data_IF_321952070594
#
_entry.id   IF_321952070594
#
_cell.length_a   1.000
_cell.length_b   1.000
_cell.length_c   1.000
_cell.angle_alpha   90.00
_cell.angle_beta   90.00
_cell.angle_gamma   90.00
#
_symmetry.space_group_name_H-M   'P 1'
#
loop_
_entity.id
_entity.type
_entity.pdbx_description
1 polymer ?
#
# COMPACT_ATOMS: atom_id res chain seq x y z
N UNK A 1 7.95 -11.68 5.29
CA UNK A 1 8.22 -10.02 5.52
C UNK A 1 7.57 -9.96 7.38
N UNK A 2 8.23 -9.09 8.25
CA UNK A 2 7.65 -8.67 9.65
C UNK A 2 6.67 -7.81 9.19
N UNK A 3 5.12 -7.84 9.58
CA UNK A 3 4.06 -7.03 9.48
C UNK A 3 4.29 -5.77 10.84
N UNK A 4 4.95 -6.07 12.08
CA UNK A 4 4.66 -5.32 13.15
C UNK A 4 5.98 -4.23 12.86
N UNK A 5 6.62 -4.71 12.12
CA UNK A 5 7.70 -3.71 11.78
C UNK A 5 7.61 -2.86 10.87
N UNK A 6 7.10 -3.36 9.59
CA UNK A 6 6.31 -2.38 8.68
C UNK A 6 5.00 -1.67 9.00
N UNK A 7 4.57 -1.81 9.64
CA UNK A 7 3.71 -0.39 10.05
C UNK A 7 3.67 -0.07 11.36
N UNK A 8 4.80 -0.40 11.83
CA UNK A 8 5.63 0.63 12.73
C UNK A 8 6.36 1.72 11.97
N UNK A 9 6.62 0.97 10.95
CA UNK A 9 7.69 2.41 9.91
C UNK A 9 6.77 3.46 9.36
N UNK A 10 5.21 2.69 9.27
CA UNK A 10 4.29 3.58 8.27
C UNK A 10 3.91 4.40 9.47
N UNK A 11 3.70 4.11 10.67
CA UNK A 11 3.14 5.08 11.47
C UNK A 11 4.26 6.59 11.98
N UNK A 12 5.54 6.09 11.67
CA UNK A 12 6.42 6.84 12.26
C UNK A 12 6.14 8.40 11.32
N UNK A 13 6.55 9.77 12.26
CA UNK A 13 6.39 10.87 11.48
C UNK A 13 6.78 11.08 10.14
N UNK A 14 8.29 10.59 10.52
CA UNK A 14 9.38 10.89 9.12
C UNK A 14 9.18 9.97 7.94
N UNK A 15 8.15 8.87 8.16
CA UNK A 15 7.81 8.53 7.11
C UNK A 15 7.49 8.88 5.45
N UNK A 16 6.84 9.72 6.31
CA UNK A 16 6.02 11.04 5.03
C UNK A 16 4.88 10.33 3.98
N UNK A 17 4.73 8.74 4.43
CA UNK A 17 3.47 8.09 3.97
C UNK A 17 2.53 8.19 5.20
N UNK A 18 0.93 8.29 4.70
CA UNK A 18 -0.06 8.13 5.33
C UNK A 18 0.02 8.93 6.58
N UNK A 19 0.44 10.23 7.04
CA UNK A 19 0.54 10.78 7.94
C UNK A 19 1.41 9.96 9.37
N UNK A 20 0.76 10.33 10.89
CA UNK A 20 1.00 9.55 11.72
C UNK A 20 0.11 8.26 12.02
N UNK A 21 -0.93 8.02 11.57
CA UNK A 21 -1.85 6.94 11.48
C UNK A 21 -2.57 6.26 10.24
N UNK A 22 -3.08 5.28 10.32
CA UNK A 22 -3.24 4.62 9.34
C UNK A 22 -4.91 4.59 9.22
N UNK A 23 -5.78 5.06 8.32
CA UNK A 23 -7.26 4.18 8.62
C UNK A 23 -7.41 2.47 8.51
N UNK A 24 -8.34 2.09 9.10
CA UNK A 24 -8.75 0.72 8.79
C UNK A 24 -8.77 -0.16 7.37
N UNK A 25 -9.25 0.94 6.48
CA UNK A 25 -9.36 0.75 5.12
C UNK A 25 -8.04 0.55 4.44
N UNK A 26 -7.36 1.50 4.67
CA UNK A 26 -5.89 1.48 4.25
C UNK A 26 -5.13 0.22 4.69
N UNK A 27 -5.31 -0.08 6.18
CA UNK A 27 -4.21 -1.34 6.62
C UNK A 27 -5.28 -2.46 5.78
N UNK A 28 -6.25 -2.66 5.66
CA UNK A 28 -7.07 -3.55 4.73
C UNK A 28 -6.53 -3.80 3.55
N UNK A 29 -6.29 -2.74 2.99
CA UNK A 29 -5.65 -2.67 1.38
C UNK A 29 -3.98 -3.24 1.40
N UNK A 30 -3.45 -2.51 1.94
CA UNK A 30 -1.91 -2.94 2.87
C UNK A 30 -1.99 -4.73 2.81
N UNK A 31 -2.84 -5.35 3.79
CA UNK A 31 -2.99 -6.44 3.82
C UNK A 31 -3.09 -7.08 3.12
N UNK A 32 -4.28 -7.44 1.87
CA UNK A 32 -4.57 -7.89 0.82
C UNK A 32 -3.66 -7.51 0.12
N UNK A 33 -2.65 -6.87 -0.84
CA UNK A 33 -1.30 -7.01 -1.36
C UNK A 33 -0.43 -7.46 -0.16
N UNK A 34 -0.04 -7.50 0.80
CA UNK A 34 1.01 -8.54 1.20
C UNK A 34 0.84 -10.01 0.99
N UNK A 35 -0.45 -10.31 1.80
CA UNK A 35 -1.25 -11.44 1.94
C UNK A 35 -0.53 -12.45 0.11
N UNK A 36 -1.14 -11.23 -0.64
CA UNK A 36 -0.64 -12.01 -2.16
C UNK A 36 0.57 -12.52 -2.17
N UNK A 37 1.52 -11.16 -2.10
CA UNK A 37 2.45 -11.37 -1.85
C UNK A 37 3.19 -12.63 -0.96
N UNK A 38 3.00 -12.82 0.24
CA UNK A 38 3.67 -13.84 0.87
C UNK A 38 3.15 -15.17 0.35
N UNK A 39 1.84 -15.74 -0.22
CA UNK A 39 1.39 -16.26 -0.76
C UNK A 39 2.15 -17.16 -2.35
N UNK A 40 2.25 -15.86 -2.98
CA UNK A 40 2.64 -15.99 -4.57
C UNK A 40 4.07 -16.13 -4.65
N UNK A 41 4.72 -14.85 -4.21
CA UNK A 41 5.73 -14.29 -4.18
C UNK A 41 6.68 -13.82 -3.49
N UNK A 42 6.69 -14.92 -2.49
CA UNK A 42 7.51 -14.63 -1.09
C UNK A 42 9.34 -15.02 -1.38
N UNK A 43 9.04 -15.51 -2.71
CA UNK A 43 11.10 -15.92 -2.81
C UNK A 43 11.45 -14.86 -3.44
N UNK A 44 10.59 -13.54 -4.64
CA UNK A 44 10.92 -12.78 -5.33
C UNK A 44 11.27 -11.69 -4.71
N UNK A 45 12.43 -11.14 -5.78
CA UNK A 45 13.30 -9.88 -4.88
C UNK A 45 12.14 -8.57 -3.78
N UNK A 46 12.57 -8.48 -2.95
CA UNK A 46 12.03 -7.34 -1.72
C UNK A 46 11.25 -6.19 -2.44
N UNK A 47 12.04 -5.87 -3.07
CA UNK A 47 12.44 -4.51 -4.43
C UNK A 47 10.89 -4.64 -5.12
N UNK A 48 10.43 -5.99 -5.85
CA UNK A 48 8.92 -6.10 -6.77
C UNK A 48 8.01 -5.68 -5.50
N UNK A 49 7.55 -6.35 -4.10
CA UNK A 49 6.81 -6.01 -3.84
C UNK A 49 7.28 -4.20 -2.63
N UNK A 50 7.93 -3.70 -2.72
CA UNK A 50 8.17 -2.23 -2.90
C UNK A 50 7.94 -1.64 -4.14
N UNK A 51 7.91 -1.87 -5.06
CA UNK A 51 7.30 -1.33 -6.14
C UNK A 51 5.59 -1.16 -6.41
N UNK A 52 5.37 -2.47 -5.62
CA UNK A 52 3.91 -2.73 -6.25
C UNK A 52 3.35 -1.93 -5.12
N UNK A 53 3.95 -1.49 -3.72
CA UNK A 53 3.63 -1.19 -2.72
C UNK A 53 3.41 0.52 -3.39
N UNK A 54 4.62 0.81 -3.49
CA UNK A 54 4.27 2.24 -4.34
C UNK A 54 3.26 2.86 -5.24
N UNK A 55 3.58 2.00 -6.01
CA UNK A 55 2.61 1.88 -7.38
C UNK A 55 0.86 2.21 -6.73
N UNK A 56 0.74 1.34 -6.19
CA UNK A 56 -0.56 0.82 -5.24
C UNK A 56 -0.67 2.07 -4.27
N UNK A 57 -0.42 3.16 -3.87
CA UNK A 57 -0.23 3.95 -2.65
C UNK A 57 -0.35 5.36 -4.50
N UNK A 58 0.44 5.38 -5.23
CA UNK A 58 -0.34 6.83 -6.09
C UNK A 58 -1.30 6.79 -6.23
N UNK A 59 -1.69 5.65 -7.34
CA UNK A 59 -2.57 5.30 -8.50
C UNK A 59 -4.09 5.23 -7.58
N UNK A 60 -3.99 5.14 -6.04
CA UNK A 60 -5.31 5.03 -5.16
C UNK A 60 -5.09 6.19 -4.42
N UNK A 61 -4.48 7.45 -4.78
CA UNK A 61 -4.03 8.59 -3.71
C UNK A 61 -3.94 8.43 -2.41
N UNK A 62 -3.43 7.49 -1.99
CA UNK A 62 -3.03 7.14 -0.60
C UNK A 62 -4.14 6.32 -0.03
N UNK A 63 -5.33 6.12 -0.62
CA UNK A 63 -6.60 5.28 0.02
C UNK A 63 -6.35 3.80 0.30
N UNK A 64 -5.33 3.34 -0.80
CA UNK A 64 -5.12 2.03 -0.59
C UNK A 64 -6.35 0.66 -0.68
N UNK A 65 -6.97 1.30 -1.96
CA UNK A 65 -8.31 1.19 -2.12
C UNK A 65 -9.06 0.81 -4.12
N UNK A 66 -9.54 -0.19 -4.16
CA UNK A 66 -9.46 0.47 -5.82
C UNK A 66 -10.67 1.36 -6.03
N UNK A 67 -9.74 2.04 -7.07
CA UNK A 67 -10.50 3.38 -7.52
C UNK A 67 -11.14 3.07 -8.97
N UNK A 68 -12.14 3.83 -8.85
CA UNK A 68 -12.77 3.90 -10.44
C UNK A 68 -12.35 4.63 -10.77
N UNK A 69 -11.87 4.60 -12.04
CA UNK A 69 -11.35 5.95 -13.41
C UNK A 69 -12.72 6.98 -13.61
N UNK A 70 -12.14 8.32 -13.17
CA UNK A 70 -13.28 9.14 -13.25
C UNK A 70 -12.88 10.21 -14.17
N UNK A 71 -13.06 9.16 -15.47
CA UNK A 71 -12.90 9.82 -17.12
C UNK A 71 -13.81 11.44 -17.49
N UNK A 72 -13.77 11.98 -16.65
CA UNK A 72 -14.68 12.97 -17.79
C UNK A 72 -14.28 13.80 -19.14
N UNK A 73 -14.53 12.96 -19.97
CA UNK A 73 -14.06 13.68 -21.42
C UNK A 73 -14.40 14.42 -22.09
N UNK A 74 -14.98 14.88 -21.13
CA UNK A 74 -16.30 16.30 -21.76
C UNK A 74 -16.09 17.59 -21.03
N UNK A 75 -15.11 18.13 -20.85
CA UNK A 75 -15.36 19.69 -20.06
C UNK A 75 -14.31 20.08 -21.04
#
# INVERSE_FOLDING_TARGET
>A
MNRAAFYAALRKRDSGLFGTSLSQSQVNGLERLLNVWATYYATDPIEFLSYDLATSYHETGAKMQPATENLNYWR
#
